data_IF_173507976968
#
_entry.id   IF_173507976968
#
_cell.length_a   1.000
_cell.length_b   1.000
_cell.length_c   1.000
_cell.angle_alpha   90.00
_cell.angle_beta   90.00
_cell.angle_gamma   90.00
#
_symmetry.space_group_name_H-M   'P 1'
#
loop_
_entity.id
_entity.type
_entity.pdbx_description
1 polymer ?
#
# COMPACT_ATOMS: atom_id res chain seq x y z
N UNK A 1 -19.36 -37.59 17.78
CA UNK A 1 -21.00 -37.88 17.88
C UNK A 1 -21.78 -37.54 19.12
N UNK A 2 -21.04 -36.27 20.10
CA UNK A 2 -21.69 -35.60 20.89
C UNK A 2 -22.31 -34.53 20.30
N UNK A 3 -21.87 -33.87 19.42
CA UNK A 3 -22.65 -32.46 19.13
C UNK A 3 -23.68 -32.76 18.46
N UNK A 4 -24.48 -34.38 17.98
CA UNK A 4 -25.70 -34.18 17.26
C UNK A 4 -26.93 -34.74 18.15
N UNK A 5 -26.70 -34.60 19.47
CA UNK A 5 -27.80 -35.06 20.74
C UNK A 5 -28.12 -33.20 21.06
N UNK A 6 -26.93 -32.86 21.30
CA UNK A 6 -27.84 -31.41 22.18
C UNK A 6 -28.35 -30.26 20.88
N UNK A 7 -28.46 -30.48 19.99
CA UNK A 7 -28.50 -29.12 18.97
C UNK A 7 -29.85 -29.34 18.55
N UNK A 8 -30.74 -30.13 18.97
CA UNK A 8 -32.37 -30.21 18.43
C UNK A 8 -31.99 -30.31 16.68
N UNK A 9 -31.08 -30.09 16.14
CA UNK A 9 -30.91 -30.65 14.77
C UNK A 9 -31.63 -32.08 14.59
N UNK A 10 -31.36 -33.17 14.65
CA UNK A 10 -32.08 -34.69 15.30
C UNK A 10 -33.26 -34.43 14.32
N UNK A 11 -34.46 -34.27 14.84
CA UNK A 11 -35.48 -33.96 14.13
C UNK A 11 -35.43 -33.59 12.88
N UNK A 12 -34.58 -32.52 12.86
CA UNK A 12 -34.55 -31.96 11.15
C UNK A 12 -34.02 -32.62 10.17
N UNK A 13 -32.91 -33.47 11.10
CA UNK A 13 -32.50 -34.93 9.89
C UNK A 13 -33.16 -35.83 9.84
N UNK A 14 -34.37 -36.19 10.63
CA UNK A 14 -35.11 -37.41 10.34
C UNK A 14 -36.05 -36.80 9.57
N UNK A 15 -36.35 -35.62 9.83
CA UNK A 15 -37.80 -35.25 8.40
C UNK A 15 -36.82 -35.00 7.06
N UNK A 16 -35.64 -34.90 6.98
CA UNK A 16 -34.71 -35.08 5.66
C UNK A 16 -34.22 -36.15 4.70
N UNK A 17 -34.12 -36.90 5.73
CA UNK A 17 -34.10 -38.74 5.51
C UNK A 17 -35.59 -39.51 5.24
N UNK A 18 -36.62 -38.82 5.60
CA UNK A 18 -38.32 -39.05 5.29
C UNK A 18 -38.59 -38.30 4.00
N UNK A 19 -37.79 -37.91 3.26
CA UNK A 19 -37.72 -37.01 1.73
C UNK A 19 -37.32 -37.42 0.80
N UNK A 20 -37.83 -38.21 0.24
CA UNK A 20 -37.26 -38.97 -1.19
C UNK A 20 -36.30 -37.98 -2.02
N UNK A 21 -36.65 -36.90 -2.07
CA UNK A 21 -36.26 -36.08 -3.16
C UNK A 21 -35.85 -34.80 -2.36
N UNK A 22 -34.60 -34.08 -2.81
CA UNK A 22 -33.75 -33.15 -2.46
C UNK A 22 -35.31 -32.06 -2.44
N UNK A 23 -35.35 -31.43 -1.37
CA UNK A 23 -36.56 -30.13 -1.49
C UNK A 23 -35.69 -28.80 -1.12
N UNK A 24 -34.48 -28.69 -1.62
CA UNK A 24 -33.68 -27.60 -1.89
C UNK A 24 -33.56 -27.11 -3.51
N UNK A 25 -33.83 -25.64 -3.68
CA UNK A 25 -33.18 -25.46 -5.10
C UNK A 25 -31.63 -25.61 -5.84
N UNK A 26 -31.58 -26.11 -6.44
CA UNK A 26 -30.38 -26.05 -7.28
C UNK A 26 -29.49 -25.32 -7.26
N UNK A 27 -28.20 -24.85 -6.31
CA UNK A 27 -27.55 -23.92 -6.26
C UNK A 27 -26.67 -23.96 -7.11
N UNK A 28 -26.56 -23.46 -8.35
CA UNK A 28 -25.12 -22.90 -9.63
C UNK A 28 -24.30 -21.79 -8.74
N UNK A 29 -22.90 -22.08 -8.65
CA UNK A 29 -22.43 -21.06 -8.60
C UNK A 29 -21.25 -20.79 -9.14
N UNK A 30 -21.80 -19.43 -10.50
CA UNK A 30 -20.89 -19.30 -11.50
C UNK A 30 -19.55 -18.44 -10.84
N UNK A 31 -18.17 -18.75 -11.19
CA UNK A 31 -17.45 -17.99 -11.07
C UNK A 31 -17.06 -17.36 -12.58
N UNK A 32 -17.36 -16.70 -12.58
CA UNK A 32 -16.69 -15.34 -14.07
C UNK A 32 -14.95 -15.21 -14.15
N UNK A 33 -14.00 -15.63 -15.31
CA UNK A 33 -12.68 -15.47 -15.51
C UNK A 33 -12.38 -13.85 -15.49
N UNK A 34 -13.45 -13.01 -15.40
CA UNK A 34 -13.13 -11.62 -15.71
C UNK A 34 -13.32 -10.94 -14.10
N UNK A 35 -12.26 -9.71 -13.75
CA UNK A 35 -12.75 -8.81 -12.63
C UNK A 35 -13.75 -7.63 -13.08
N UNK A 36 -13.93 -7.95 -14.30
CA UNK A 36 -14.58 -6.21 -14.58
C UNK A 36 -15.86 -6.53 -14.18
N UNK A 37 -16.43 -5.26 -13.63
CA UNK A 37 -17.60 -5.03 -13.27
C UNK A 37 -18.97 -4.57 -14.28
N UNK A 38 -18.39 -4.27 -15.47
CA UNK A 38 -19.67 -3.68 -16.39
C UNK A 38 -19.94 -5.27 -17.15
N UNK A 39 -19.18 -5.98 -17.37
CA UNK A 39 -19.36 -7.39 -17.74
C UNK A 39 -20.20 -8.14 -17.45
N UNK A 40 -20.02 -8.17 -16.21
CA UNK A 40 -20.69 -8.90 -14.55
C UNK A 40 -22.08 -8.16 -14.69
N UNK A 41 -22.64 -7.75 -14.85
CA UNK A 41 -23.38 -6.74 -14.63
C UNK A 41 -24.20 -7.40 -15.65
N UNK A 42 -23.62 -7.28 -16.70
CA UNK A 42 -24.70 -7.73 -18.11
C UNK A 42 -24.52 -9.08 -17.69
N UNK A 43 -23.52 -9.76 -17.54
CA UNK A 43 -24.13 -11.32 -17.91
C UNK A 43 -25.16 -11.66 -15.97
N UNK A 44 -24.72 -11.04 -15.03
CA UNK A 44 -26.13 -11.15 -14.15
C UNK A 44 -27.48 -10.86 -14.92
N UNK A 45 -27.54 -10.08 -15.52
CA UNK A 45 -28.77 -9.19 -16.16
C UNK A 45 -29.09 -10.70 -17.07
N UNK A 46 -28.75 -10.77 -18.18
CA UNK A 46 -28.86 -11.95 -19.06
C UNK A 46 -29.19 -13.51 -17.85
N UNK A 47 -28.26 -13.58 -17.21
CA UNK A 47 -28.87 -14.78 -16.14
C UNK A 47 -30.50 -15.35 -15.07
N UNK A 48 -30.63 -13.45 -15.00
CA UNK A 48 -32.16 -13.33 -14.61
C UNK A 48 -33.57 -13.14 -15.83
N UNK A 49 -33.16 -13.12 -16.45
CA UNK A 49 -33.79 -13.73 -17.87
C UNK A 49 -34.17 -15.01 -18.61
N UNK A 50 -33.40 -15.64 -17.64
CA UNK A 50 -33.83 -17.31 -18.26
C UNK A 50 -34.95 -17.39 -17.55
N UNK A 51 -36.29 -18.29 -17.92
CA UNK A 51 -37.05 -18.61 -17.08
C UNK A 51 -36.59 -19.85 -16.30
N UNK A 52 -35.52 -20.56 -16.15
CA UNK A 52 -35.38 -21.31 -15.31
C UNK A 52 -34.49 -21.09 -13.83
N UNK A 53 -34.40 -19.71 -14.15
CA UNK A 53 -33.69 -19.05 -13.02
C UNK A 53 -34.93 -18.16 -12.49
N UNK A 54 -35.07 -18.89 -10.81
CA UNK A 54 -36.20 -18.00 -9.60
C UNK A 54 -35.30 -17.18 -9.03
N UNK A 55 -33.90 -17.04 -8.78
CA UNK A 55 -33.12 -16.07 -8.00
C UNK A 55 -31.86 -15.89 -8.37
N UNK A 56 -31.40 -14.62 -9.07
CA UNK A 56 -30.15 -14.72 -9.75
C UNK A 56 -29.75 -13.78 -8.46
N UNK A 57 -28.62 -13.65 -7.10
CA UNK A 57 -28.36 -12.76 -6.83
C UNK A 57 -26.67 -12.94 -6.73
N UNK A 58 -26.22 -11.54 -6.69
CA UNK A 58 -24.96 -11.19 -6.95
C UNK A 58 -24.79 -10.60 -5.35
N UNK A 59 -23.94 -11.14 -5.10
CA UNK A 59 -22.95 -10.59 -3.50
C UNK A 59 -22.20 -8.72 -3.94
N UNK A 60 -21.89 -9.12 -5.09
CA UNK A 60 -21.26 -7.92 -6.08
C UNK A 60 -21.91 -6.53 -5.43
N UNK A 61 -22.61 -6.14 -4.40
CA UNK A 61 -23.09 -4.91 -4.16
C UNK A 61 -22.35 -4.56 -2.91
N UNK A 62 -22.17 -5.76 -2.32
CA UNK A 62 -21.31 -5.82 -0.72
C UNK A 62 -20.11 -5.50 -1.65
N UNK A 63 -19.45 -6.03 -2.23
CA UNK A 63 -18.05 -6.02 -2.57
C UNK A 63 -17.67 -4.80 -3.27
N UNK A 64 -18.47 -4.27 -3.95
CA UNK A 64 -18.08 -2.49 -5.09
C UNK A 64 -18.13 -1.78 -3.73
N UNK A 65 -19.25 -1.96 -2.64
CA UNK A 65 -18.80 -1.08 -1.03
C UNK A 65 -17.97 -1.31 -0.72
N UNK A 66 -17.60 -2.07 -0.63
CA UNK A 66 -15.96 -2.58 0.18
C UNK A 66 -14.85 -2.15 -0.56
N UNK A 67 -15.11 -2.32 -2.26
CA UNK A 67 -14.00 -1.86 -2.94
C UNK A 67 -13.85 -0.84 -2.88
N UNK A 68 -14.76 0.55 -2.94
CA UNK A 68 -14.95 2.06 -2.47
C UNK A 68 -14.38 2.27 -1.30
N UNK A 69 -15.38 1.67 -0.21
CA UNK A 69 -14.18 1.99 0.72
C UNK A 69 -12.98 1.95 1.29
N UNK A 70 -12.24 1.19 0.59
CA UNK A 70 -10.66 0.76 0.38
C UNK A 70 -9.75 1.72 -0.88
N UNK A 71 -10.74 2.57 -1.69
CA UNK A 71 -10.21 3.34 -2.27
C UNK A 71 -9.96 4.60 -1.92
N UNK A 72 -10.90 4.87 -0.66
CA UNK A 72 -11.48 6.11 -0.26
C UNK A 72 -10.31 6.06 0.90
N UNK A 73 -9.94 4.60 1.47
CA UNK A 73 -8.59 5.08 2.29
C UNK A 73 -7.38 5.15 1.51
N UNK A 74 -7.20 4.06 0.63
CA UNK A 74 -5.94 4.65 -0.65
C UNK A 74 -5.60 5.47 -0.56
N UNK A 75 -6.55 6.26 -0.93
CA UNK A 75 -6.46 8.16 -1.34
C UNK A 75 -6.21 8.67 -0.37
N UNK A 76 -6.25 8.17 0.72
CA UNK A 76 -6.04 8.90 2.51
C UNK A 76 -4.65 8.83 2.62
N UNK A 77 -4.12 7.45 2.81
CA UNK A 77 -3.08 7.06 2.76
C UNK A 77 -1.87 7.73 1.56
N UNK A 78 -2.41 8.24 0.07
CA UNK A 78 -1.61 8.85 -0.87
C UNK A 78 -1.10 10.80 -0.51
N UNK A 79 -2.39 10.90 0.11
CA UNK A 79 -2.39 12.57 0.53
C UNK A 79 -2.07 13.07 1.76
N UNK A 80 -1.48 11.56 2.58
CA UNK A 80 -0.81 11.38 3.59
C UNK A 80 0.70 11.50 3.41
N UNK A 81 1.23 10.41 2.56
CA UNK A 81 2.10 10.49 2.14
C UNK A 81 2.92 11.21 1.17
N UNK A 82 1.84 12.08 0.65
CA UNK A 82 2.56 13.27 0.23
C UNK A 82 3.06 14.66 0.72
N UNK A 83 2.07 14.39 1.47
CA UNK A 83 1.81 15.77 2.86
C UNK A 83 3.36 15.55 3.77
N UNK A 84 4.07 14.02 4.37
CA UNK A 84 5.06 13.62 4.53
C UNK A 84 6.03 13.64 3.52
N UNK A 85 6.20 13.33 2.66
CA UNK A 85 7.08 13.61 1.44
C UNK A 85 7.50 15.33 1.55
N UNK A 86 6.40 16.29 1.71
CA UNK A 86 6.86 17.43 1.69
C UNK A 86 7.44 18.12 2.78
N UNK A 87 6.79 17.31 4.02
CA UNK A 87 7.79 17.47 5.70
C UNK A 87 9.14 17.34 5.22
N UNK A 88 9.58 16.19 4.78
CA UNK A 88 11.27 15.76 4.64
C UNK A 88 11.69 16.39 3.90
N UNK A 89 11.30 16.84 2.56
CA UNK A 89 11.84 18.21 1.48
C UNK A 89 12.26 19.47 2.39
N UNK A 90 11.33 19.57 2.95
CA UNK A 90 11.36 20.81 4.00
C UNK A 90 12.34 21.12 5.43
N UNK A 91 12.59 19.41 5.74
CA UNK A 91 13.63 19.01 6.66
C UNK A 91 14.40 19.45 6.10
N UNK A 92 14.89 18.53 5.14
CA UNK A 92 16.69 18.23 4.46
C UNK A 92 16.68 20.06 4.08
N UNK A 93 15.73 20.63 3.03
CA UNK A 93 16.26 21.81 2.69
C UNK A 93 16.43 22.78 3.81
N UNK A 94 16.27 22.98 4.63
CA UNK A 94 16.68 23.79 5.97
C UNK A 94 18.15 23.57 6.51
N UNK A 95 18.16 21.51 6.88
CA UNK A 95 19.52 21.08 7.05
C UNK A 95 20.46 21.31 6.22
N UNK A 96 20.25 21.78 4.91
CA UNK A 96 20.98 21.65 3.93
C UNK A 96 21.81 23.55 4.07
N UNK A 97 20.46 24.12 4.11
CA UNK A 97 20.47 26.23 4.01
C UNK A 97 21.35 25.81 5.44
N UNK A 98 21.41 25.48 6.58
CA UNK A 98 22.06 25.60 7.90
C UNK A 98 23.39 25.06 6.97
N UNK A 99 23.80 24.33 6.66
CA UNK A 99 25.07 23.57 6.21
C UNK A 99 25.94 24.41 5.50
N UNK A 100 24.99 24.72 4.13
CA UNK A 100 25.28 26.01 3.21
C UNK A 100 26.27 27.01 4.01
N UNK A 101 25.07 27.52 5.03
CA UNK A 101 25.65 28.60 5.74
C UNK A 101 26.59 28.61 6.64
N UNK A 102 26.88 27.30 7.35
CA UNK A 102 28.12 27.27 8.20
C UNK A 102 29.43 26.71 7.77
N UNK A 103 29.12 26.78 6.24
CA UNK A 103 30.36 26.40 5.27
C UNK A 103 30.60 27.81 4.24
N UNK A 104 30.03 28.89 4.43
CA UNK A 104 29.70 30.49 3.66
C UNK A 104 31.25 30.28 3.21
N UNK A 105 32.36 30.63 3.28
CA UNK A 105 33.42 30.88 3.62
C UNK A 105 34.39 30.07 2.99
N UNK A 106 34.16 28.65 3.26
CA UNK A 106 34.78 27.24 2.22
C UNK A 106 34.19 27.79 0.80
N UNK A 107 33.09 27.96 0.63
CA UNK A 107 32.51 28.14 -0.68
C UNK A 107 33.01 29.85 -1.49
N UNK A 108 33.33 30.53 -0.64
CA UNK A 108 33.54 31.68 -0.96
C UNK A 108 34.54 31.36 -1.96
N UNK A 109 35.60 30.86 -0.80
CA UNK A 109 37.44 30.82 -1.58
C UNK A 109 37.17 29.43 -3.12
N UNK A 110 36.15 28.36 -2.62
CA UNK A 110 36.19 27.80 -3.89
C UNK A 110 36.22 28.97 -5.51
N UNK A 111 34.74 29.78 -5.25
CA UNK A 111 34.14 30.51 -6.20
C UNK A 111 35.30 31.14 -6.79
N UNK A 112 36.25 32.12 -5.64
CA UNK A 112 37.30 32.72 -6.12
C UNK A 112 38.45 31.91 -7.30
N UNK A 113 38.23 30.67 -6.82
CA UNK A 113 39.56 29.83 -7.54
C UNK A 113 38.71 29.29 -8.52
N UNK A 114 37.59 29.48 -9.26
CA UNK A 114 36.66 29.38 -10.26
C UNK A 114 36.41 28.02 -10.23
N UNK A 115 35.53 27.65 -8.94
CA UNK A 115 35.44 26.26 -8.78
C UNK A 115 33.76 26.48 -9.57
N UNK A 116 33.50 25.59 -10.36
CA UNK A 116 31.76 25.49 -11.11
C UNK A 116 30.96 25.04 -9.74
N UNK A 117 29.74 25.80 -9.88
CA UNK A 117 28.50 25.76 -8.84
C UNK A 117 28.64 24.10 -8.75
N UNK A 118 28.36 23.12 -10.30
CA UNK A 118 27.92 21.77 -10.11
C UNK A 118 29.42 21.26 -8.80
N UNK A 119 30.44 21.48 -8.76
CA UNK A 119 31.42 20.97 -7.68
C UNK A 119 31.03 21.25 -6.55
N UNK A 120 30.47 22.47 -6.28
CA UNK A 120 30.42 22.84 -4.84
C UNK A 120 28.67 22.09 -4.16
N UNK A 121 27.70 21.70 -5.32
CA UNK A 121 26.89 21.29 -5.07
C UNK A 121 26.50 19.63 -4.89
N UNK A 122 27.46 18.89 -5.33
CA UNK A 122 27.79 17.27 -5.31
C UNK A 122 27.80 16.99 -3.86
N UNK A 123 28.71 17.35 -2.89
CA UNK A 123 28.49 16.55 -1.59
C UNK A 123 27.23 17.03 -0.27
N UNK A 124 26.64 18.17 -1.22
CA UNK A 124 25.42 18.12 -0.41
C UNK A 124 23.97 17.61 -0.95
N UNK A 125 24.32 17.39 -2.54
CA UNK A 125 23.63 16.27 -2.76
C UNK A 125 23.44 14.48 -2.01
N UNK A 126 24.96 14.38 -2.02
CA UNK A 126 25.48 12.80 -1.15
C UNK A 126 24.53 13.28 0.05
N UNK A 127 24.92 13.83 0.61
CA UNK A 127 24.07 14.03 2.05
C UNK A 127 22.33 13.69 2.24
N UNK A 128 21.98 14.25 1.67
CA UNK A 128 20.69 14.42 0.67
C UNK A 128 20.02 12.76 0.40
N UNK A 129 21.20 12.20 -0.65
CA UNK A 129 21.20 10.75 -0.83
C UNK A 129 20.99 9.77 0.58
N UNK A 130 21.81 10.41 1.06
CA UNK A 130 22.27 9.09 2.60
C UNK A 130 21.33 8.99 3.55
N UNK A 131 20.37 10.63 3.85
CA UNK A 131 19.34 10.82 4.76
C UNK A 131 18.70 10.35 3.67
N UNK A 132 17.88 10.48 2.57
CA UNK A 132 16.97 9.61 2.06
C UNK A 132 17.08 8.41 1.86
N UNK A 133 17.88 7.60 1.97
CA UNK A 133 18.34 6.25 1.93
C UNK A 133 18.23 5.48 3.50
N UNK A 134 18.74 6.44 3.81
CA UNK A 134 18.55 5.96 5.83
C UNK A 134 17.30 5.84 6.44
N UNK A 135 16.25 6.69 5.82
CA UNK A 135 14.89 7.27 5.87
C UNK A 135 14.30 5.54 5.30
N UNK A 136 14.69 5.37 4.07
CA UNK A 136 14.47 4.54 3.74
C UNK A 136 14.41 3.05 4.34
N UNK A 137 15.60 2.89 4.63
CA UNK A 137 16.07 1.19 5.22
C UNK A 137 15.18 1.49 6.58
N UNK A 138 15.17 2.44 7.59
CA UNK A 138 13.94 2.71 8.73
C UNK A 138 13.16 2.01 8.08
N UNK A 139 12.62 2.40 7.08
CA UNK A 139 10.72 2.71 6.87
C UNK A 139 10.94 1.06 6.51
N UNK A 140 12.24 0.34 5.92
CA UNK A 140 11.52 -0.80 5.14
C UNK A 140 12.13 -2.07 6.46
N UNK A 141 12.92 -1.53 7.33
CA UNK A 141 12.70 -2.49 8.48
C UNK A 141 11.44 -2.39 9.62
N UNK A 142 11.05 -1.29 9.77
CA UNK A 142 9.25 -0.78 10.69
C UNK A 142 8.81 -1.48 10.03
N UNK A 143 8.68 -2.11 8.38
CA UNK A 143 7.75 -2.30 7.84
C UNK A 143 7.94 -3.94 7.92
N UNK A 144 9.27 -4.64 8.03
CA UNK A 144 9.31 -6.12 8.39
C UNK A 144 9.41 -6.63 8.89
N UNK A 145 9.77 -5.84 10.26
CA UNK A 145 8.96 -5.68 11.96
C UNK A 145 7.72 -6.28 12.05
N UNK A 146 6.52 -4.78 11.77
CA UNK A 146 5.32 -4.88 11.60
C UNK A 146 4.95 -6.06 10.69
N UNK A 147 4.82 -6.49 10.30
CA UNK A 147 5.03 -8.18 9.61
C UNK A 147 4.58 -9.03 10.33
N UNK A 148 6.39 -9.29 10.96
CA UNK A 148 6.58 -10.53 11.76
C UNK A 148 5.60 -10.05 13.22
N UNK A 149 5.66 -9.19 13.41
CA UNK A 149 4.50 -9.02 15.04
C UNK A 149 3.06 -9.65 14.32
N UNK A 150 2.89 -9.02 13.23
CA UNK A 150 1.26 -9.50 12.64
C UNK A 150 0.69 -11.09 12.47
N UNK A 151 2.18 -11.47 12.04
CA UNK A 151 1.63 -13.18 11.07
C UNK A 151 1.39 -13.98 12.40
N UNK A 152 1.14 -13.76 13.70
CA UNK A 152 0.94 -14.46 14.92
C UNK A 152 -0.21 -14.54 15.23
N UNK A 153 -0.89 -12.90 15.18
CA UNK A 153 -2.71 -12.86 14.91
C UNK A 153 -3.30 -13.20 14.22
N UNK A 154 -2.72 -12.74 12.41
CA UNK A 154 -2.96 -13.40 11.60
C UNK A 154 -3.18 -15.39 11.65
N UNK A 155 -2.06 -15.52 11.70
CA UNK A 155 -2.43 -16.71 11.56
C UNK A 155 -3.18 -17.89 12.31
N UNK A 156 -3.58 -17.39 13.20
CA UNK A 156 -4.75 -17.62 14.20
C UNK A 156 -5.54 -17.35 13.81
N UNK A 157 -5.88 -16.20 13.02
CA UNK A 157 -7.90 -15.76 12.89
C UNK A 157 -7.34 -16.68 11.19
N UNK A 158 -7.02 -16.95 10.59
CA UNK A 158 -6.78 -17.73 9.58
C UNK A 158 -7.08 -19.28 9.51
N UNK A 159 -6.63 -19.35 10.69
CA UNK A 159 -6.88 -21.16 10.92
C UNK A 159 -8.15 -21.07 11.52
N UNK A 160 -9.05 -19.90 12.04
CA UNK A 160 -10.39 -19.95 13.07
C UNK A 160 -10.98 -20.09 11.15
N UNK A 161 -10.79 -19.66 10.04
CA UNK A 161 -11.74 -19.44 9.19
C UNK A 161 -11.53 -20.26 7.92
N UNK A 162 -10.81 -21.27 8.23
CA UNK A 162 -10.57 -21.98 7.17
C UNK A 162 -10.26 -21.82 5.97
N UNK A 163 -9.63 -20.50 6.29
CA UNK A 163 -8.71 -19.67 5.06
C UNK A 163 -7.21 -19.60 5.00
N UNK A 164 -6.85 -20.00 3.39
CA UNK A 164 -5.34 -20.27 3.52
C UNK A 164 -4.69 -18.86 3.16
N UNK A 165 -5.17 -17.66 3.86
CA UNK A 165 -4.58 -16.35 3.92
C UNK A 165 -3.26 -16.53 4.69
N UNK A 166 -2.44 -16.55 3.86
CA UNK A 166 -0.76 -16.17 3.56
C UNK A 166 -0.42 -14.33 3.80
N UNK A 167 0.04 -13.74 4.55
CA UNK A 167 0.56 -13.03 4.42
C UNK A 167 0.98 -12.44 3.45
N UNK A 168 1.07 -11.68 2.65
CA UNK A 168 2.29 -11.85 1.52
C UNK A 168 3.32 -10.32 1.90
N UNK A 169 4.11 -11.50 2.35
CA UNK A 169 5.72 -10.45 2.84
C UNK A 169 5.91 -9.04 1.81
N UNK A 170 6.47 -8.08 2.37
CA UNK A 170 7.19 -7.05 1.57
C UNK A 170 7.85 -7.74 0.50
N UNK A 171 7.87 -8.14 -0.98
CA UNK A 171 9.24 -8.91 -2.03
C UNK A 171 10.04 -7.99 -2.26
N UNK A 172 10.65 -8.63 -2.90
CA UNK A 172 12.30 -7.99 -3.07
C UNK A 172 11.85 -6.86 -4.06
N UNK A 173 11.19 -7.11 -4.82
CA UNK A 173 10.71 -5.40 -5.90
C UNK A 173 10.79 -4.31 -4.96
N UNK A 174 9.60 -4.71 -4.22
CA UNK A 174 8.50 -3.62 -3.31
C UNK A 174 9.58 -3.11 -2.60
N UNK A 175 10.20 -3.57 -1.75
CA UNK A 175 11.64 -3.30 -0.95
C UNK A 175 12.68 -2.61 -1.50
N UNK A 176 13.14 -2.60 -2.76
CA UNK A 176 13.87 -2.19 -3.48
C UNK A 176 13.25 -0.55 -4.05
N UNK A 177 11.75 -0.90 -4.45
CA UNK A 177 11.34 0.68 -4.68
C UNK A 177 10.68 1.31 -3.63
N UNK A 178 10.78 0.85 -2.87
CA UNK A 178 10.77 1.63 -1.26
C UNK A 178 12.08 2.54 -1.09
N UNK A 179 13.00 1.65 -0.94
CA UNK A 179 14.63 2.27 -0.71
C UNK A 179 14.93 3.11 -1.69
N UNK A 180 14.33 2.93 -3.25
CA UNK A 180 15.10 3.99 -4.19
C UNK A 180 13.74 5.28 -4.01
N UNK A 181 12.44 5.03 -3.78
CA UNK A 181 11.96 5.97 -3.70
C UNK A 181 12.20 7.29 -2.78
N UNK A 182 12.94 6.67 -1.34
CA UNK A 182 13.42 7.45 -0.40
C UNK A 182 14.88 7.71 -0.45
N UNK A 183 15.61 7.23 -1.08
CA UNK A 183 16.55 7.96 -2.05
C UNK A 183 16.40 9.35 -2.87
N UNK A 184 15.34 8.93 -3.84
CA UNK A 184 15.16 9.84 -4.60
C UNK A 184 14.07 10.77 -4.14
N UNK A 185 13.38 11.15 -2.68
CA UNK A 185 12.86 12.14 -2.24
C UNK A 185 14.22 12.86 -1.44
N UNK A 186 14.99 12.00 -0.76
CA UNK A 186 16.32 12.36 -0.61
C UNK A 186 17.17 13.61 -1.34
N UNK A 187 17.26 12.98 -2.43
CA UNK A 187 18.17 13.44 -3.54
C UNK A 187 17.27 14.58 -4.37
N UNK A 188 16.14 14.99 -4.25
CA UNK A 188 15.05 15.58 -4.70
C UNK A 188 14.98 17.48 -3.61
N UNK A 189 14.94 16.53 -2.60
CA UNK A 189 14.86 17.72 -1.51
C UNK A 189 16.35 18.35 -1.04
N UNK A 190 17.36 17.90 -1.59
CA UNK A 190 18.98 18.10 -1.50
C UNK A 190 18.81 19.16 -2.96
N UNK A 191 18.52 18.47 -3.72
CA UNK A 191 19.20 19.33 -5.26
C UNK A 191 17.60 20.75 -5.25
N UNK A 192 16.89 20.47 -4.84
CA UNK A 192 15.55 21.61 -4.70
C UNK A 192 16.20 22.96 -4.17
N UNK A 193 16.52 22.74 -2.69
CA UNK A 193 17.33 23.09 -1.77
C UNK A 193 18.85 23.91 -1.93
N UNK A 194 19.81 23.21 -2.66
CA UNK A 194 21.04 23.93 -3.10
C UNK A 194 20.57 24.26 -4.25
N UNK A 195 19.92 24.26 -5.06
CA UNK A 195 19.64 25.61 -6.18
C UNK A 195 19.01 26.94 -5.94
N UNK A 196 18.21 26.48 -4.66
CA UNK A 196 17.39 27.46 -4.51
C UNK A 196 18.58 28.90 -3.68
N UNK A 197 19.75 27.65 -2.54
CA UNK A 197 20.52 28.63 -1.64
C UNK A 197 21.74 29.47 -2.60
N UNK A 198 22.33 28.58 -3.17
CA UNK A 198 23.47 28.36 -3.70
C UNK A 198 23.58 29.90 -4.84
N UNK A 199 22.12 30.39 -5.27
CA UNK A 199 22.28 31.03 -5.83
C UNK A 199 22.04 32.45 -5.19
N UNK A 200 22.03 32.44 -4.26
CA UNK A 200 21.59 33.52 -3.04
C UNK A 200 22.86 33.98 -2.71
N UNK A 201 24.20 33.32 -3.24
CA UNK A 201 25.57 33.57 -2.69
C UNK A 201 26.41 33.85 -3.84
N UNK A 202 26.10 35.15 -4.11
CA UNK A 202 26.85 35.44 -5.23
C UNK A 202 28.32 36.57 -5.00
N UNK A 203 29.27 36.74 -4.78
CA UNK A 203 30.85 37.23 -4.27
C UNK A 203 29.93 39.27 -4.36
N UNK A 204 30.36 39.75 -3.71
CA UNK A 204 30.37 41.10 -4.48
C UNK A 204 32.26 41.46 -4.70
#
# INVERSE_FOLDING_TARGET
TEYHELSGFKEALDVLDTLKYNPLPFMLVIQPATSDTIAMKTLLNSLKQLPEVDKAQSDMLWLERLFTMVKIVRRGVLILASLLSLAVLLVIGNTIRLTIYNRRDEIEIYKLVGATDAFIRRPFLYTGFWYGLSGGLVAWLLVKISFWLLQGPVKKLSALYYSQFELMTLDVLSGSALLSSGALLGLVGAWLAVGQHLKKIQPR
#
